data_IF_692810010629
#
_entry.id   IF_692810010629
#
_cell.length_a   1.000
_cell.length_b   1.000
_cell.length_c   1.000
_cell.angle_alpha   90.00
_cell.angle_beta   90.00
_cell.angle_gamma   90.00
#
_symmetry.space_group_name_H-M   'P 1'
#
loop_
_entity.id
_entity.type
_entity.pdbx_description
1 polymer ?
#
# COMPACT_ATOMS: atom_id res chain seq x y z
N UNK A 1 -37.84 -1.39 -64.14
CA UNK A 1 -37.04 -2.19 -62.90
C UNK A 1 -35.36 -2.02 -63.47
N UNK A 2 -35.13 -2.29 -62.18
CA UNK A 2 -33.31 -2.32 -62.39
C UNK A 2 -32.24 -0.73 -62.24
N UNK A 3 -32.89 0.55 -62.19
CA UNK A 3 -31.90 1.48 -60.88
C UNK A 3 -32.30 2.14 -59.80
N UNK A 4 -33.07 1.45 -59.15
CA UNK A 4 -33.61 1.90 -57.97
C UNK A 4 -32.76 1.20 -56.62
N UNK A 5 -32.14 -0.26 -57.10
CA UNK A 5 -31.77 -0.76 -56.00
C UNK A 5 -30.29 -0.52 -55.93
N UNK A 6 -29.88 0.46 -56.82
CA UNK A 6 -28.27 0.67 -56.78
C UNK A 6 -27.58 1.65 -55.99
N UNK A 7 -28.35 2.10 -55.65
CA UNK A 7 -28.23 3.61 -54.60
C UNK A 7 -28.85 3.26 -53.47
N UNK A 8 -29.51 2.10 -52.68
CA UNK A 8 -29.61 1.86 -51.31
C UNK A 8 -28.48 0.31 -50.87
N UNK A 9 -27.83 0.56 -51.56
CA UNK A 9 -26.90 -0.73 -51.49
C UNK A 9 -25.29 -0.19 -51.50
N UNK A 10 -24.93 1.23 -51.31
CA UNK A 10 -23.81 1.79 -51.62
C UNK A 10 -23.44 2.73 -49.87
N UNK A 11 -24.82 2.76 -49.13
CA UNK A 11 -24.65 3.36 -47.66
C UNK A 11 -24.75 2.78 -46.37
N UNK A 12 -24.17 1.53 -46.98
CA UNK A 12 -23.81 0.76 -45.57
C UNK A 12 -22.68 0.38 -45.29
N UNK A 13 -21.40 0.71 -46.42
CA UNK A 13 -19.97 0.24 -46.47
C UNK A 13 -18.41 1.31 -46.12
N UNK A 14 -19.57 2.50 -45.48
CA UNK A 14 -18.29 3.66 -44.89
C UNK A 14 -18.43 4.27 -43.91
N UNK A 15 -18.51 3.11 -42.73
CA UNK A 15 -18.17 3.81 -41.28
C UNK A 15 -16.77 3.84 -41.43
N UNK A 16 -15.91 5.11 -41.77
CA UNK A 16 -14.78 5.57 -41.41
C UNK A 16 -14.76 6.21 -40.10
N UNK A 17 -13.73 4.62 -39.33
CA UNK A 17 -13.43 5.51 -37.79
C UNK A 17 -12.77 6.73 -37.80
N UNK A 18 -12.81 7.78 -37.53
CA UNK A 18 -11.94 8.72 -37.22
C UNK A 18 -10.95 8.18 -36.48
N UNK A 19 -11.17 8.06 -35.08
CA UNK A 19 -10.16 7.49 -34.33
C UNK A 19 -9.29 6.26 -35.09
N UNK A 20 -10.18 5.33 -36.04
CA UNK A 20 -9.07 4.29 -36.00
C UNK A 20 -7.76 4.74 -37.21
N UNK A 21 -8.58 5.54 -37.80
CA UNK A 21 -7.38 6.53 -39.01
C UNK A 21 -6.69 7.47 -38.42
N UNK A 22 -6.61 7.71 -37.53
CA UNK A 22 -5.77 8.00 -36.35
C UNK A 22 -4.83 7.76 -35.69
N UNK A 23 -5.42 6.42 -35.49
CA UNK A 23 -4.49 5.41 -34.75
C UNK A 23 -3.48 4.79 -36.10
N UNK A 24 -3.64 4.52 -37.42
CA UNK A 24 -2.90 4.52 -38.25
C UNK A 24 -1.89 5.26 -38.74
N UNK A 25 -2.05 6.63 -38.44
CA UNK A 25 -1.15 7.17 -38.79
C UNK A 25 -0.34 7.47 -37.52
N UNK A 26 -0.86 7.69 -36.08
CA UNK A 26 0.15 7.17 -35.00
C UNK A 26 1.31 6.29 -35.14
N UNK A 27 0.55 5.24 -35.43
CA UNK A 27 1.52 3.80 -35.79
C UNK A 27 2.68 4.22 -36.94
N UNK A 28 2.04 4.87 -38.04
CA UNK A 28 3.26 5.05 -39.52
C UNK A 28 4.32 5.99 -38.53
N UNK A 29 3.75 6.57 -37.71
CA UNK A 29 5.19 7.35 -36.94
C UNK A 29 5.90 6.86 -35.63
N UNK A 30 5.25 5.56 -35.43
CA UNK A 30 5.75 4.82 -34.60
C UNK A 30 5.48 4.99 -32.65
N UNK A 31 4.79 6.43 -32.79
CA UNK A 31 3.98 6.83 -31.68
C UNK A 31 3.09 5.66 -31.25
N UNK A 32 3.86 4.40 -30.70
CA UNK A 32 2.32 2.91 -30.43
C UNK A 32 1.47 3.51 -29.02
N UNK A 33 2.00 4.23 -28.13
CA UNK A 33 1.37 4.76 -26.98
C UNK A 33 -0.10 5.39 -27.13
N UNK A 34 0.07 6.26 -28.10
CA UNK A 34 -0.46 7.45 -28.34
C UNK A 34 -1.72 6.35 -29.51
N UNK A 35 -0.93 5.63 -30.54
CA UNK A 35 -2.08 5.07 -31.49
C UNK A 35 -2.69 3.92 -30.44
N UNK A 36 -2.64 2.69 -29.62
CA UNK A 36 -3.12 2.29 -28.82
C UNK A 36 -4.50 3.09 -28.12
N UNK A 37 -4.21 4.09 -27.53
CA UNK A 37 -5.48 4.95 -27.18
C UNK A 37 -6.46 5.29 -27.95
N UNK A 38 -5.70 6.48 -29.57
CA UNK A 38 -6.97 5.97 -30.66
C UNK A 38 -7.88 5.01 -31.03
N UNK A 39 -7.06 3.49 -31.10
CA UNK A 39 -7.41 2.61 -31.56
C UNK A 39 -8.28 1.83 -30.06
N UNK A 40 -8.34 2.31 -29.16
CA UNK A 40 -9.01 1.78 -27.63
C UNK A 40 -10.04 2.69 -28.00
N UNK A 41 -10.35 4.07 -28.36
CA UNK A 41 -11.75 4.89 -28.60
C UNK A 41 -12.32 4.38 -29.35
N UNK A 42 -11.58 4.07 -30.74
CA UNK A 42 -12.39 3.38 -31.98
C UNK A 42 -13.09 1.93 -31.41
N UNK A 43 -12.65 0.97 -30.59
CA UNK A 43 -12.59 -0.15 -30.29
C UNK A 43 -13.89 -0.11 -28.85
N UNK A 44 -14.38 1.20 -28.50
CA UNK A 44 -15.73 1.27 -27.47
C UNK A 44 -16.50 1.84 -28.00
N UNK A 45 -16.31 2.32 -29.67
CA UNK A 45 -17.24 2.23 -30.43
C UNK A 45 -17.69 1.26 -31.32
N UNK A 46 -16.60 1.08 -31.88
CA UNK A 46 -17.24 -0.50 -32.94
C UNK A 46 -16.39 -1.79 -31.91
N UNK A 47 -16.77 -2.39 -31.18
CA UNK A 47 -16.17 -3.42 -30.53
C UNK A 47 -16.09 -4.63 -31.11
N UNK A 48 -16.90 -4.91 -32.26
CA UNK A 48 -16.72 -6.25 -33.07
C UNK A 48 -16.11 -5.81 -34.16
N UNK A 49 -16.06 -4.51 -35.25
CA UNK A 49 -14.94 -4.83 -35.83
C UNK A 49 -13.56 -5.13 -35.72
N UNK A 50 -13.47 -6.53 -36.51
CA UNK A 50 -12.04 -7.25 -36.49
C UNK A 50 -10.67 -6.39 -36.88
N UNK A 51 -10.92 -5.39 -37.63
CA UNK A 51 -9.66 -4.80 -38.13
C UNK A 51 -9.49 -3.64 -37.00
N UNK A 52 -9.73 -3.06 -36.38
CA UNK A 52 -10.01 -2.20 -35.12
C UNK A 52 -9.38 -3.13 -33.91
N UNK A 53 -9.61 -4.00 -33.54
CA UNK A 53 -9.49 -4.86 -32.48
C UNK A 53 -7.95 -5.55 -32.89
N UNK A 54 -7.76 -6.11 -34.18
CA UNK A 54 -6.60 -6.62 -34.08
C UNK A 54 -5.46 -5.45 -34.56
N UNK A 55 -5.47 -4.17 -34.62
CA UNK A 55 -4.91 -3.05 -34.78
C UNK A 55 -4.67 -2.52 -33.23
N UNK A 56 -5.88 -2.59 -32.44
CA UNK A 56 -5.55 -2.23 -31.21
C UNK A 56 -4.49 -3.46 -30.25
N UNK A 57 -4.75 -4.54 -30.87
CA UNK A 57 -3.97 -5.66 -29.94
C UNK A 57 -2.79 -5.59 -30.61
N UNK A 58 -2.22 -5.01 -31.97
CA UNK A 58 -0.52 -4.89 -32.29
C UNK A 58 -0.15 -3.90 -31.28
N UNK A 59 -0.58 -2.49 -30.98
CA UNK A 59 -0.43 -1.66 -30.51
C UNK A 59 -0.11 -1.86 -29.56
N UNK A 60 -1.39 -2.54 -28.53
CA UNK A 60 -0.90 -2.87 -26.91
C UNK A 60 0.45 -4.17 -27.07
N UNK A 61 0.87 -5.13 -28.29
CA UNK A 61 2.06 -5.14 -27.84
C UNK A 61 3.13 -4.80 -27.66
N UNK A 62 3.26 -3.90 -28.50
CA UNK A 62 4.43 -2.40 -28.97
C UNK A 62 4.71 -1.26 -27.76
N UNK A 63 3.27 -1.62 -27.29
CA UNK A 63 3.18 -0.59 -26.18
C UNK A 63 3.88 -1.80 -24.64
N UNK A 64 3.45 -2.43 -24.44
CA UNK A 64 3.89 -3.44 -23.12
C UNK A 64 5.75 -3.29 -23.54
N UNK A 65 5.99 -4.13 -24.42
CA UNK A 65 7.65 -4.06 -25.03
C UNK A 65 8.18 -2.89 -24.65
N UNK A 66 7.94 -1.57 -25.60
CA UNK A 66 8.06 -0.37 -24.34
C UNK A 66 8.26 -0.17 -22.58
N UNK A 67 7.24 -0.63 -22.23
CA UNK A 67 6.35 -0.03 -21.30
C UNK A 67 7.75 -1.41 -20.26
N UNK A 68 8.26 -2.66 -20.79
CA UNK A 68 9.76 -3.20 -20.48
C UNK A 68 10.41 -2.69 -20.29
N UNK A 69 10.93 -2.15 -21.47
CA UNK A 69 12.24 -1.35 -21.25
C UNK A 69 12.35 -0.16 -20.38
N UNK A 70 11.55 0.60 -20.53
CA UNK A 70 11.47 1.05 -19.52
C UNK A 70 11.34 0.93 -17.71
N UNK A 71 10.99 -0.30 -17.56
CA UNK A 71 10.86 -1.06 -16.45
C UNK A 71 11.83 -1.34 -16.55
N UNK A 72 12.26 -1.81 -16.85
CA UNK A 72 14.05 -2.40 -16.74
C UNK A 72 15.22 -1.39 -16.39
N UNK A 73 14.90 -0.04 -16.97
CA UNK A 73 15.89 1.15 -16.84
C UNK A 73 15.63 1.55 -15.07
N UNK A 74 14.03 2.31 -14.78
CA UNK A 74 13.39 2.22 -13.88
C UNK A 74 14.57 1.33 -12.56
N UNK A 75 14.20 0.05 -12.55
CA UNK A 75 14.78 -1.06 -11.97
C UNK A 75 16.30 -0.86 -11.63
N UNK A 76 17.15 -0.40 -12.60
CA UNK A 76 18.27 -0.61 -12.55
C UNK A 76 18.62 0.84 -11.72
N UNK A 77 17.59 1.88 -12.14
CA UNK A 77 18.00 3.08 -11.05
C UNK A 77 17.56 3.30 -9.81
N UNK A 78 16.69 1.59 -9.20
CA UNK A 78 15.93 1.66 -7.92
C UNK A 78 14.89 2.74 -7.96
N UNK A 79 14.26 3.15 -8.83
CA UNK A 79 12.94 3.91 -8.92
C UNK A 79 12.02 2.95 -8.63
N UNK A 80 11.89 2.12 -7.97
CA UNK A 80 10.83 1.05 -7.63
C UNK A 80 9.48 1.34 -8.08
N UNK A 81 9.04 2.12 -7.70
CA UNK A 81 7.09 2.78 -7.56
C UNK A 81 7.16 3.17 -9.00
N UNK A 82 8.30 3.75 -9.64
CA UNK A 82 8.46 4.00 -11.37
C UNK A 82 8.28 2.57 -12.17
N UNK A 83 8.91 1.67 -11.71
CA UNK A 83 9.21 0.26 -12.73
C UNK A 83 7.64 -0.47 -12.34
N UNK A 84 7.39 -0.57 -10.80
CA UNK A 84 5.96 -1.11 -10.82
C UNK A 84 4.80 -0.76 -11.57
N UNK A 85 4.88 0.58 -11.49
CA UNK A 85 4.00 1.47 -12.65
C UNK A 85 3.71 0.76 -14.14
N UNK A 86 5.05 0.54 -14.32
CA UNK A 86 5.32 0.55 -15.55
C UNK A 86 4.94 -1.10 -16.07
N UNK A 87 5.47 -2.11 -15.11
CA UNK A 87 4.84 -3.61 -14.82
C UNK A 87 3.71 -3.56 -14.56
N UNK A 88 2.81 -2.69 -14.41
CA UNK A 88 1.56 -3.53 -13.67
C UNK A 88 0.21 -2.92 -15.31
N UNK A 89 0.99 -1.29 -16.15
CA UNK A 89 0.74 -0.83 -17.46
C UNK A 89 1.28 -2.05 -18.16
N UNK A 90 2.29 -2.73 -18.69
CA UNK A 90 2.40 -3.29 -19.46
C UNK A 90 1.81 -4.81 -19.23
N UNK A 91 1.83 -5.20 -18.55
CA UNK A 91 0.74 -6.37 -17.86
C UNK A 91 -0.63 -6.32 -18.06
N UNK A 92 -1.35 -4.94 -18.03
CA UNK A 92 -2.62 -4.62 -18.50
C UNK A 92 -2.82 -4.46 -20.32
N UNK A 93 -1.79 -4.41 -20.84
CA UNK A 93 -1.51 -4.41 -21.99
C UNK A 93 -1.27 -5.60 -23.23
N UNK A 94 -0.58 -6.51 -22.79
CA UNK A 94 -0.29 -7.85 -22.66
C UNK A 94 0.22 -8.68 -21.82
N UNK A 95 -1.05 -9.24 -21.45
CA UNK A 95 -1.12 -9.54 -19.78
C UNK A 95 0.00 -11.60 -20.10
N UNK A 96 -0.01 -11.75 -21.05
CA UNK A 96 1.12 -12.93 -21.32
C UNK A 96 2.05 -12.28 -21.74
N UNK A 97 3.06 -11.26 -21.63
CA UNK A 97 4.39 -10.96 -21.47
C UNK A 97 5.03 -11.47 -21.15
N UNK A 98 6.21 -12.08 -21.17
CA UNK A 98 6.74 -13.31 -20.93
C UNK A 98 8.10 -12.09 -19.98
N UNK A 99 8.73 -11.67 -20.22
CA UNK A 99 9.63 -10.63 -19.44
C UNK A 99 9.38 -10.28 -18.26
N UNK A 100 7.61 -9.54 -18.38
CA UNK A 100 6.37 -9.19 -16.82
C UNK A 100 6.30 -10.53 -16.17
N UNK A 101 5.52 -11.46 -16.27
CA UNK A 101 5.45 -13.08 -16.38
C UNK A 101 6.62 -13.37 -15.49
N UNK A 102 7.93 -13.13 -15.77
CA UNK A 102 9.00 -13.57 -15.23
C UNK A 102 9.31 -12.81 -13.78
N UNK A 103 8.73 -11.73 -13.93
CA UNK A 103 9.34 -10.58 -13.10
C UNK A 103 7.99 -10.22 -11.84
N UNK A 104 6.98 -9.93 -12.11
CA UNK A 104 5.43 -10.39 -11.73
C UNK A 104 6.09 -10.90 -10.08
N UNK A 105 6.59 -12.43 -10.00
CA UNK A 105 6.39 -12.89 -8.42
C UNK A 105 7.72 -12.10 -7.79
N UNK A 106 8.41 -11.42 -8.48
CA UNK A 106 9.61 -10.57 -7.02
C UNK A 106 8.58 -9.59 -6.76
N UNK A 107 8.04 -8.75 -6.89
CA UNK A 107 7.09 -7.66 -6.01
C UNK A 107 6.54 -8.21 -4.99
N UNK A 108 6.33 -7.62 -4.04
CA UNK A 108 4.72 -7.67 -2.79
C UNK A 108 4.51 -6.11 -2.75
N UNK A 109 3.45 -6.40 -2.63
CA UNK A 109 2.23 -5.33 -2.06
C UNK A 109 2.04 -5.27 -0.68
N UNK A 110 2.63 -4.35 -0.01
CA UNK A 110 2.23 -4.25 1.85
C UNK A 110 1.45 -3.19 1.59
N UNK A 111 0.74 -3.35 2.39
CA UNK A 111 -0.71 -3.09 3.25
C UNK A 111 0.30 -2.84 4.68
N UNK A 112 0.13 -1.39 5.13
CA UNK A 112 0.42 -1.45 6.74
C UNK A 112 -0.35 -0.11 7.14
N UNK A 113 -1.11 -1.10 8.48
CA UNK A 113 -2.54 -0.52 8.45
C UNK A 113 -2.56 -0.91 10.26
N UNK A 114 -3.05 0.60 10.86
CA UNK A 114 -3.57 0.41 12.21
C UNK A 114 -4.57 1.54 12.79
N UNK A 115 -5.13 1.54 14.07
CA UNK A 115 -6.07 2.51 14.54
C UNK A 115 -5.25 3.54 15.92
N UNK A 116 -5.42 4.46 16.09
CA UNK A 116 -5.23 5.74 17.41
C UNK A 116 -6.49 5.97 17.55
N UNK A 117 -6.27 5.76 18.71
CA UNK A 117 -7.28 6.51 19.56
C UNK A 117 -6.09 8.16 20.37
N UNK A 118 -6.35 9.02 19.95
CA UNK A 118 -5.85 10.18 20.82
C UNK A 118 -7.07 11.10 20.67
N UNK A 119 -7.01 11.86 22.12
CA UNK A 119 -7.80 12.67 22.24
C UNK A 119 -7.82 13.97 22.36
N UNK A 120 -8.06 14.19 20.93
CA UNK A 120 -7.54 15.44 20.60
C UNK A 120 -7.89 17.06 21.49
N UNK A 121 -9.24 17.05 22.05
CA UNK A 121 -9.26 17.95 22.98
C UNK A 121 -8.41 18.94 24.22
N UNK A 122 -7.00 17.30 24.26
CA UNK A 122 -6.11 17.86 25.10
C UNK A 122 -5.34 18.51 24.47
N UNK A 123 -5.18 18.50 23.29
CA UNK A 123 -4.26 19.42 22.40
C UNK A 123 -4.60 20.84 22.28
N UNK A 124 -6.07 20.84 22.21
CA UNK A 124 -6.44 22.62 21.59
C UNK A 124 -5.90 24.03 22.54
N UNK A 125 -5.44 23.70 24.16
CA UNK A 125 -5.13 24.09 24.68
C UNK A 125 -3.34 24.22 24.80
N UNK A 126 -3.24 23.55 24.33
CA UNK A 126 -1.47 23.59 24.00
C UNK A 126 -0.85 23.93 22.82
N UNK A 127 -1.25 24.01 22.10
CA UNK A 127 -0.66 24.75 20.74
C UNK A 127 -1.57 26.09 20.28
N UNK A 128 -0.74 27.29 20.05
CA UNK A 128 -1.02 27.95 19.32
C UNK A 128 -1.54 27.99 18.01
N UNK A 129 -2.74 28.64 17.63
CA UNK A 129 -3.37 28.79 16.21
C UNK A 129 -2.11 28.57 15.31
N UNK A 130 -2.22 27.14 14.51
CA UNK A 130 -1.54 26.62 13.83
C UNK A 130 -2.47 26.89 12.54
N UNK A 131 -1.95 27.22 11.50
CA UNK A 131 -2.93 27.35 9.96
C UNK A 131 -3.33 25.65 9.58
N UNK A 132 -2.58 24.69 9.77
CA UNK A 132 -2.78 23.43 9.48
C UNK A 132 -2.61 22.88 10.78
N UNK A 133 -3.38 21.58 11.21
CA UNK A 133 -2.65 21.01 12.32
C UNK A 133 -3.16 19.49 11.21
N UNK A 134 -2.11 18.22 11.16
CA UNK A 134 -2.72 17.11 11.25
C UNK A 134 -1.70 16.36 12.04
N UNK A 135 -2.78 15.47 12.38
CA UNK A 135 -2.14 14.29 13.14
C UNK A 135 -1.60 13.04 12.60
N UNK A 136 -0.13 12.67 12.57
CA UNK A 136 0.54 12.44 11.93
C UNK A 136 1.27 10.42 12.42
N UNK A 137 0.80 9.31 11.37
CA UNK A 137 1.99 8.32 12.00
C UNK A 137 3.45 7.79 10.94
N UNK A 138 4.24 7.90 11.46
CA UNK A 138 5.90 7.30 10.69
C UNK A 138 5.78 6.49 11.35
N UNK A 139 6.38 5.56 9.94
CA UNK A 139 6.64 3.66 10.47
C UNK A 139 7.60 3.62 9.75
N UNK A 140 8.93 2.98 10.46
CA UNK A 140 10.27 2.48 9.78
C UNK A 140 9.77 1.26 8.96
N UNK A 141 10.58 1.59 7.77
CA UNK A 141 10.15 0.00 6.68
C UNK A 141 11.46 -0.73 6.80
N UNK A 142 11.69 -1.99 6.36
CA UNK A 142 12.57 -2.96 6.51
C UNK A 142 13.52 -2.84 5.46
N UNK A 143 13.54 -1.79 4.26
CA UNK A 143 14.65 -0.86 3.62
C UNK A 143 15.40 0.43 4.49
N UNK A 144 15.30 0.76 5.49
CA UNK A 144 15.41 1.51 5.90
C UNK A 144 14.90 3.13 5.85
N UNK A 145 14.19 3.14 4.96
CA UNK A 145 12.68 4.42 4.25
C UNK A 145 11.87 4.50 5.65
N UNK A 146 11.48 6.00 5.62
CA UNK A 146 10.38 6.40 6.51
C UNK A 146 9.18 6.24 5.86
N UNK A 147 7.93 5.69 6.09
CA UNK A 147 6.25 5.94 6.15
C UNK A 147 5.97 6.99 6.32
N UNK A 148 5.18 8.08 5.71
CA UNK A 148 4.66 8.76 6.70
C UNK A 148 3.20 8.95 6.39
N UNK A 149 2.09 8.86 7.26
CA UNK A 149 0.97 8.84 6.99
C UNK A 149 0.35 9.77 7.60
N UNK A 150 -1.37 10.13 7.37
CA UNK A 150 -2.21 10.74 7.85
C UNK A 150 -3.17 10.00 9.22
N UNK A 151 -3.44 10.15 10.01
CA UNK A 151 -4.93 9.67 11.14
C UNK A 151 -5.61 10.36 10.16
N UNK A 152 -6.35 9.41 9.80
CA UNK A 152 -8.05 9.93 9.77
C UNK A 152 -9.07 10.72 11.06
N UNK A 153 -9.13 11.15 11.08
CA UNK A 153 -9.71 12.11 12.28
C UNK A 153 -10.82 11.61 12.81
N UNK A 154 -11.84 10.97 12.23
CA UNK A 154 -13.33 10.50 12.93
C UNK A 154 -12.88 8.76 13.18
N UNK A 155 -12.37 8.27 12.56
CA UNK A 155 -11.48 6.80 13.03
C UNK A 155 -10.67 6.83 14.09
N UNK A 156 -9.61 7.36 13.60
CA UNK A 156 -7.99 7.34 13.50
C UNK A 156 -7.31 6.30 13.10
N UNK A 157 -8.07 5.80 12.15
CA UNK A 157 -7.07 4.94 11.40
C UNK A 157 -5.98 5.83 10.85
N UNK A 158 -5.14 4.88 10.29
CA UNK A 158 -3.82 5.07 9.09
C UNK A 158 -3.50 3.87 8.65
N UNK A 159 -3.14 4.06 6.87
CA UNK A 159 -2.88 3.19 6.49
C UNK A 159 -1.75 3.78 5.10
N UNK A 160 -1.12 2.97 4.78
CA UNK A 160 0.10 3.34 3.39
C UNK A 160 0.08 2.09 2.70
N UNK A 161 0.55 2.22 1.62
CA UNK A 161 1.41 0.86 0.78
C UNK A 161 2.69 0.89 0.86
N UNK A 162 3.25 -0.12 0.75
CA UNK A 162 4.98 -0.06 0.08
C UNK A 162 5.08 -1.31 -0.49
N UNK A 163 6.23 -1.07 -1.45
CA UNK A 163 6.66 -1.87 -2.60
C UNK A 163 7.99 -2.22 -2.10
N UNK A 164 8.16 -3.72 -1.47
CA UNK A 164 9.12 -4.15 -1.67
C UNK A 164 9.75 -5.45 -3.24
N UNK A 165 10.60 -5.12 -3.25
CA UNK A 165 11.13 -6.27 -4.89
C UNK A 165 12.30 -7.42 -4.31
N UNK A 166 12.42 -8.15 -4.61
CA UNK A 166 13.20 -9.46 -4.21
C UNK A 166 13.50 -10.05 -3.40
N UNK A 167 13.03 -9.65 -2.47
CA UNK A 167 12.45 -9.85 -0.85
C UNK A 167 12.25 -10.75 -0.14
N UNK A 168 12.90 -11.88 0.61
CA UNK A 168 12.10 -13.18 1.37
C UNK A 168 11.19 -12.27 2.38
N UNK A 169 10.06 -13.36 2.52
CA UNK A 169 8.66 -12.76 3.45
C UNK A 169 9.09 -12.36 4.56
N UNK A 170 10.30 -13.06 5.50
CA UNK A 170 11.29 -12.59 6.60
C UNK A 170 11.48 -11.27 6.71
N UNK A 171 11.78 -10.26 5.63
CA UNK A 171 12.03 -9.11 5.56
C UNK A 171 10.87 -8.27 5.71
N UNK A 172 9.27 -8.42 5.87
CA UNK A 172 8.18 -7.91 5.93
C UNK A 172 8.16 -7.88 7.63
N UNK A 173 9.18 -8.72 8.31
CA UNK A 173 8.84 -8.90 10.30
C UNK A 173 9.38 -7.64 10.62
N UNK A 174 10.28 -6.64 9.30
CA UNK A 174 11.43 -5.56 10.42
C UNK A 174 10.16 -4.23 10.23
N UNK A 175 9.26 -4.09 9.80
CA UNK A 175 8.59 -2.83 9.82
C UNK A 175 8.09 -2.82 11.32
N UNK A 176 8.12 -1.18 11.65
CA UNK A 176 8.55 -0.83 13.40
C UNK A 176 7.51 0.76 12.97
N UNK A 177 6.76 0.83 14.48
CA UNK A 177 6.12 2.21 14.10
C UNK A 177 8.04 3.10 14.65
N UNK A 178 7.70 4.38 14.11
CA UNK A 178 8.64 4.83 14.16
C UNK A 178 8.21 6.36 15.44
N UNK A 179 7.13 6.77 14.62
CA UNK A 179 6.79 7.93 15.95
C UNK A 179 5.01 8.19 15.44
N UNK A 180 4.16 8.92 16.53
CA UNK A 180 3.37 9.23 16.30
C UNK A 180 2.98 10.88 16.80
N UNK A 181 2.91 11.92 15.76
CA UNK A 181 2.74 13.33 16.41
C UNK A 181 1.50 13.95 15.60
N UNK A 182 1.97 15.26 15.49
CA UNK A 182 1.68 16.11 15.24
C UNK A 182 2.10 17.24 14.00
N UNK A 183 1.79 17.03 13.13
CA UNK A 183 2.34 18.02 11.75
C UNK A 183 1.69 19.15 11.71
N UNK A 184 2.29 20.36 12.10
CA UNK A 184 1.82 21.76 12.08
C UNK A 184 2.67 23.00 10.67
N UNK A 185 1.51 23.53 9.99
CA UNK A 185 2.16 24.37 8.91
C UNK A 185 1.60 25.79 10.01
N UNK A 186 2.69 26.35 9.67
CA UNK A 186 2.16 27.91 10.16
C UNK A 186 3.18 28.93 9.30
N UNK A 187 2.13 30.19 8.96
CA UNK A 187 3.26 31.54 8.34
C UNK A 187 3.73 32.34 9.74
N UNK A 188 5.17 32.59 9.20
CA UNK A 188 5.47 33.40 9.96
C UNK A 188 5.28 34.49 9.56
N UNK A 189 5.56 35.70 10.77
CA UNK A 189 5.68 36.88 10.57
C UNK A 189 5.86 37.73 9.30
N UNK A 190 7.30 36.68 8.73
CA UNK A 190 7.74 37.09 7.65
C UNK A 190 7.30 36.51 6.18
N UNK A 191 5.85 36.04 6.39
CA UNK A 191 5.80 35.33 5.10
C UNK A 191 6.26 34.10 5.05
N UNK A 192 7.13 33.49 5.34
CA UNK A 192 7.93 32.03 5.32
C UNK A 192 6.41 31.28 5.96
N UNK A 193 6.05 29.97 4.91
CA UNK A 193 5.41 28.45 5.63
C UNK A 193 6.71 27.88 6.38
N UNK A 194 6.45 27.84 7.91
CA UNK A 194 7.37 26.85 8.70
C UNK A 194 7.07 25.53 8.96
N UNK A 195 6.82 24.62 8.79
CA UNK A 195 6.77 23.33 9.04
C UNK A 195 7.28 23.31 10.28
N UNK A 196 6.56 22.12 10.99
CA UNK A 196 7.12 21.45 12.44
C UNK A 196 6.28 20.13 12.57
N UNK A 197 7.30 19.22 13.10
CA UNK A 197 6.25 17.60 13.53
C UNK A 197 6.89 17.66 14.84
N UNK A 198 5.96 17.77 16.03
CA UNK A 198 5.82 17.55 17.23
C UNK A 198 5.85 16.08 17.21
N UNK A 199 6.07 15.25 18.33
CA UNK A 199 6.60 13.95 18.12
C UNK A 199 5.55 13.85 19.45
N UNK A 200 4.53 13.07 19.87
CA UNK A 200 3.82 12.58 21.30
C UNK A 200 4.84 11.62 21.11
N UNK A 201 4.73 9.94 20.67
CA UNK A 201 5.78 9.03 20.59
C UNK A 201 6.51 9.14 19.72
N UNK A 202 7.71 8.43 20.42
CA UNK A 202 8.67 8.68 19.45
C UNK A 202 10.42 7.65 19.44
N UNK A 203 9.92 6.40 18.89
CA UNK A 203 10.63 5.40 18.98
C UNK A 203 12.04 4.74 18.33
N UNK A 204 11.93 6.14 17.33
CA UNK A 204 13.40 6.69 16.02
C UNK A 204 13.85 5.07 15.97
N UNK A 205 14.81 5.04 14.61
CA UNK A 205 15.20 4.10 13.80
C UNK A 205 15.40 2.60 14.31
N UNK A 206 14.73 1.75 14.35
CA UNK A 206 14.26 0.59 14.67
C UNK A 206 13.89 -0.29 13.71
N UNK A 207 15.66 -1.30 13.72
CA UNK A 207 15.69 -2.45 12.82
C UNK A 207 15.93 -3.15 13.94
N UNK A 208 16.01 -4.84 14.21
CA UNK A 208 16.41 -5.50 15.03
C UNK A 208 17.58 -5.93 14.95
N UNK A 209 18.50 -6.11 15.88
CA UNK A 209 19.94 -6.47 15.71
C UNK A 209 19.98 -7.82 15.45
N UNK A 210 19.54 -8.55 15.02
CA UNK A 210 19.70 -9.71 14.82
C UNK A 210 17.66 -10.46 14.00
N UNK A 211 17.89 -11.04 13.12
CA UNK A 211 16.35 -11.72 12.42
C UNK A 211 16.99 -13.36 12.44
N UNK A 212 16.53 -14.57 13.35
CA UNK A 212 17.19 -15.74 13.22
C UNK A 212 15.90 -16.90 12.83
N UNK A 213 15.87 -17.99 11.94
CA UNK A 213 14.78 -18.89 12.00
C UNK A 213 13.94 -18.50 10.18
N UNK A 214 12.93 -18.69 10.41
CA UNK A 214 12.26 -18.62 8.84
C UNK A 214 10.86 -18.65 9.31
N UNK A 215 9.74 -18.04 8.07
CA UNK A 215 8.74 -18.26 8.43
C UNK A 215 8.41 -19.26 7.57
N UNK A 216 7.20 -20.30 8.29
CA UNK A 216 6.45 -21.61 7.33
C UNK A 216 5.68 -20.75 5.97
N UNK A 217 5.86 -21.73 5.21
CA UNK A 217 4.94 -21.21 3.55
C UNK A 217 3.43 -21.23 4.12
N UNK A 218 2.83 -20.15 3.44
CA UNK A 218 1.16 -20.86 3.88
C UNK A 218 0.35 -22.10 3.31
N UNK A 219 -1.06 -21.81 3.63
CA UNK A 219 -1.10 -23.49 3.03
C UNK A 219 -1.97 -22.40 1.34
N UNK A 220 -2.23 -23.64 0.63
CA UNK A 220 -3.07 -23.07 -0.69
C UNK A 220 -4.54 -22.64 -0.41
N UNK A 221 -5.14 -22.55 1.08
CA UNK A 221 -6.25 -22.17 1.49
C UNK A 221 -6.43 -20.24 1.51
N UNK A 222 -7.19 -19.77 0.91
CA UNK A 222 -7.10 -18.53 1.03
C UNK A 222 -8.25 -18.20 2.17
N UNK A 223 -8.05 -17.49 3.13
CA UNK A 223 -9.26 -16.70 4.76
C UNK A 223 -9.16 -15.13 4.18
N UNK A 224 -10.49 -14.89 5.17
CA UNK A 224 -10.98 -13.63 4.64
C UNK A 224 -10.14 -13.37 6.16
N UNK A 225 -9.68 -12.01 6.41
CA UNK A 225 -8.99 -11.14 7.84
C UNK A 225 -9.97 -11.40 8.87
N UNK A 226 -10.99 -11.25 8.55
CA UNK A 226 -11.97 -10.85 9.51
C UNK A 226 -12.37 -12.33 10.39
N UNK A 227 -12.48 -13.52 10.16
CA UNK A 227 -12.55 -14.79 10.26
C UNK A 227 -11.58 -15.17 11.34
N UNK A 228 -10.65 -14.48 11.10
CA UNK A 228 -9.59 -14.80 12.37
C UNK A 228 -9.60 -13.70 13.51
N UNK A 229 -10.02 -12.82 13.62
CA UNK A 229 -10.42 -11.96 14.90
C UNK A 229 -10.76 -12.65 16.20
N UNK A 230 -11.11 -13.67 16.23
CA UNK A 230 -11.26 -14.47 17.28
C UNK A 230 -10.10 -15.01 18.17
N UNK A 231 -8.75 -15.01 17.43
CA UNK A 231 -7.78 -15.61 18.36
C UNK A 231 -6.96 -14.63 18.79
N UNK A 232 -7.73 -13.40 18.60
CA UNK A 232 -7.03 -12.31 19.61
C UNK A 232 -7.40 -12.17 20.97
N UNK A 233 -8.63 -12.69 21.27
CA UNK A 233 -8.93 -13.14 22.48
C UNK A 233 -7.93 -13.38 23.12
N UNK A 234 -7.56 -13.26 24.57
CA UNK A 234 -7.04 -13.42 25.54
C UNK A 234 -5.17 -13.68 25.00
N UNK A 235 -4.50 -12.37 25.87
CA UNK A 235 -3.58 -12.01 26.42
C UNK A 235 -3.80 -10.89 27.44
N UNK A 236 -3.35 -11.29 28.83
CA UNK A 236 -3.28 -9.98 29.68
C UNK A 236 -2.12 -8.60 28.93
N UNK A 237 -2.90 -8.13 28.21
CA UNK A 237 -2.34 -6.40 27.84
C UNK A 237 -1.96 -5.84 28.95
N UNK A 238 -0.91 -5.03 29.16
CA UNK A 238 -0.49 -3.90 30.24
C UNK A 238 -1.30 -2.98 29.81
N UNK A 239 -1.83 -2.84 30.66
CA UNK A 239 -2.82 -1.57 30.84
C UNK A 239 -2.40 0.14 30.90
N UNK A 240 -0.91 -0.06 31.34
CA UNK A 240 -0.31 1.39 31.83
C UNK A 240 0.39 1.22 30.81
N UNK A 241 -0.03 3.06 30.54
CA UNK A 241 0.73 3.92 29.05
C UNK A 241 2.28 3.70 29.32
N UNK A 242 2.89 3.29 28.18
CA UNK A 242 3.86 3.06 28.19
C UNK A 242 5.02 4.45 27.81
N UNK A 243 5.77 4.95 28.72
CA UNK A 243 6.10 6.04 27.90
C UNK A 243 7.69 5.00 27.33
N UNK A 244 7.71 5.08 25.64
CA UNK A 244 8.98 4.25 25.75
C UNK A 244 10.63 5.39 25.42
N UNK A 245 11.59 4.75 25.41
CA UNK A 245 12.83 5.14 25.16
C UNK A 245 13.12 5.25 23.49
N UNK A 246 13.84 6.26 23.38
CA UNK A 246 14.47 6.80 21.90
C UNK A 246 14.67 5.47 21.13
N UNK A 247 15.11 4.41 21.73
CA UNK A 247 16.03 3.40 21.18
C UNK A 247 15.87 2.49 21.51
N UNK A 248 15.27 1.34 20.73
CA UNK A 248 15.31 -0.31 21.73
C UNK A 248 16.34 -1.26 20.94
N UNK A 249 16.82 -2.20 21.74
CA UNK A 249 17.51 -3.48 21.49
C UNK A 249 16.74 -4.54 21.09
N UNK A 250 16.76 -5.14 20.13
CA UNK A 250 15.74 -6.07 20.18
C UNK A 250 16.17 -7.12 18.97
N UNK A 251 15.66 -8.40 19.17
CA UNK A 251 16.01 -9.27 17.86
C UNK A 251 14.61 -10.16 18.03
N UNK A 252 14.38 -10.64 16.44
CA UNK A 252 13.47 -11.40 16.06
C UNK A 252 13.62 -13.06 15.96
N UNK A 253 13.13 -13.74 16.74
CA UNK A 253 13.11 -15.28 16.11
C UNK A 253 11.77 -16.15 15.40
N UNK A 254 12.13 -16.09 14.71
CA UNK A 254 11.33 -16.77 14.21
C UNK A 254 10.85 -17.89 13.60
N UNK A 255 9.78 -17.87 14.63
CA UNK A 255 9.36 -20.16 14.11
C UNK A 255 8.20 -20.26 13.18
N UNK A 256 7.95 -21.26 13.07
CA UNK A 256 7.40 -21.59 11.76
C UNK A 256 6.44 -20.57 11.60
N UNK A 257 5.43 -20.86 12.83
CA UNK A 257 3.85 -19.99 12.89
C UNK A 257 3.91 -18.70 13.43
N UNK A 258 4.83 -18.11 14.05
CA UNK A 258 4.92 -17.13 14.99
C UNK A 258 6.28 -15.90 14.71
N UNK A 259 6.09 -14.79 15.83
CA UNK A 259 7.50 -13.66 15.58
C UNK A 259 7.45 -13.26 16.85
N UNK A 260 8.62 -14.02 17.74
CA UNK A 260 8.94 -13.75 18.88
C UNK A 260 9.87 -12.40 18.99
N UNK A 261 9.80 -11.54 20.18
CA UNK A 261 11.00 -10.56 20.26
C UNK A 261 11.26 -10.56 21.50
N UNK A 262 12.74 -10.31 21.62
CA UNK A 262 13.09 -10.78 22.55
C UNK A 262 14.34 -9.27 22.59
N UNK A 263 14.63 -8.67 24.35
CA UNK A 263 15.31 -8.27 24.78
C UNK A 263 14.42 -6.93 24.93
N UNK A 264 12.57 -6.94 25.02
CA UNK A 264 12.41 -5.49 25.24
C UNK A 264 11.14 -6.41 25.82
N UNK A 265 10.67 -5.03 27.01
CA UNK A 265 9.34 -6.01 27.71
C UNK A 265 8.29 -5.39 27.12
N UNK A 266 8.14 -4.34 25.95
CA UNK A 266 6.64 -4.11 25.57
C UNK A 266 6.86 -4.32 23.97
N UNK A 267 5.89 -4.45 23.00
CA UNK A 267 5.33 -4.63 21.86
C UNK A 267 5.18 -3.62 20.96
N UNK A 268 4.71 -2.31 21.78
CA UNK A 268 3.78 -1.33 20.89
C UNK A 268 4.72 -0.54 19.44
N UNK A 269 6.15 -0.92 19.67
CA UNK A 269 6.80 -0.58 18.46
C UNK A 269 6.87 -1.30 17.38
N UNK A 270 6.50 -2.74 17.58
CA UNK A 270 6.13 -4.06 16.74
C UNK A 270 4.88 -3.95 16.18
N UNK A 271 4.80 -4.33 14.63
CA UNK A 271 3.66 -4.99 14.47
C UNK A 271 2.30 -5.84 15.69
N UNK A 272 1.21 -5.66 15.17
CA UNK A 272 1.04 -6.92 15.96
C UNK A 272 0.45 -8.18 15.06
N UNK A 273 0.23 -8.35 13.82
CA UNK A 273 0.08 -9.76 13.10
C UNK A 273 1.22 -8.86 11.53
N UNK A 274 1.24 -9.61 10.78
CA UNK A 274 1.68 -10.57 9.85
C UNK A 274 0.97 -10.86 8.87
N UNK A 275 -0.27 -10.82 7.76
CA UNK A 275 -0.87 -11.41 6.79
C UNK A 275 0.36 -11.44 5.22
N UNK A 276 0.21 -12.85 5.36
CA UNK A 276 0.90 -13.15 3.82
C UNK A 276 -0.19 -13.79 2.66
N UNK A 277 0.02 -13.01 1.71
CA UNK A 277 -0.89 -13.69 0.38
C UNK A 277 -0.34 -13.90 -0.85
N UNK A 278 0.40 -15.27 -0.63
CA UNK A 278 2.41 -15.35 -1.62
C UNK A 278 1.50 -15.46 -2.71
N UNK A 279 0.07 -15.94 -3.51
CA UNK A 279 -0.26 -16.30 -4.37
C UNK A 279 -0.66 -15.10 -4.81
N UNK A 280 -1.11 -13.84 -4.42
CA UNK A 280 -1.32 -12.59 -5.11
C UNK A 280 0.00 -11.60 -5.20
N UNK A 281 0.94 -11.89 -4.25
CA UNK A 281 2.27 -11.45 -4.08
C UNK A 281 1.87 -9.98 -2.83
N UNK A 282 0.98 -10.37 -2.33
CA UNK A 282 0.36 -9.13 -1.08
C UNK A 282 0.63 -9.64 0.08
N UNK A 283 0.97 -8.55 1.36
CA UNK A 283 0.72 -8.74 2.45
C UNK A 283 -0.11 -7.71 3.33
N UNK A 284 -0.73 -7.96 4.12
CA UNK A 284 -0.73 -6.75 5.24
C UNK A 284 -0.04 -6.51 6.91
N UNK A 285 0.41 -6.24 6.98
CA UNK A 285 1.18 -5.37 8.34
C UNK A 285 0.18 -4.57 9.08
N UNK A 286 -0.47 -5.27 10.63
CA UNK A 286 -1.52 -4.57 11.44
C UNK A 286 -0.60 -4.43 12.38
N UNK A 287 -0.65 -2.87 13.09
CA UNK A 287 0.00 -2.16 14.14
C UNK A 287 -1.26 -2.50 15.36
N UNK A 288 -2.25 -2.94 15.21
CA UNK A 288 -3.07 -3.21 16.09
C UNK A 288 -3.92 -1.41 16.47
N UNK A 289 -4.40 -1.43 17.21
CA UNK A 289 -5.34 -0.40 17.56
C UNK A 289 -4.48 0.38 18.93
N UNK A 290 -4.20 1.47 19.26
CA UNK A 290 -3.55 2.02 19.93
C UNK A 290 -4.14 3.18 20.73
N UNK A 291 -3.75 3.06 22.15
CA UNK A 291 -4.30 4.20 22.91
C UNK A 291 -3.15 5.10 23.06
N UNK A 292 -2.91 6.40 22.97
CA UNK A 292 -2.31 7.37 23.30
C UNK A 292 -2.44 8.73 24.26
N UNK A 293 -1.99 8.57 25.50
CA UNK A 293 -2.28 9.35 26.54
C UNK A 293 -1.40 10.52 26.83
N UNK A 294 -1.60 11.84 27.56
CA UNK A 294 -0.54 12.33 27.86
C UNK A 294 -0.99 11.92 29.49
N UNK A 295 0.02 11.94 30.10
CA UNK A 295 0.38 11.49 31.85
C UNK A 295 0.66 13.07 32.10
N UNK A 296 -0.80 13.86 33.24
CA UNK A 296 -0.61 14.70 33.60
C UNK A 296 0.83 15.38 34.66
N UNK A 297 1.15 14.62 35.59
CA UNK A 297 2.32 14.53 36.77
C UNK A 297 3.32 14.99 36.09
N UNK A 298 3.69 14.05 34.79
CA UNK A 298 4.89 14.36 34.10
C UNK A 298 5.00 14.55 32.99
N UNK A 299 3.77 15.50 32.24
CA UNK A 299 3.39 16.01 31.12
C UNK A 299 4.06 14.94 29.41
N UNK A 300 4.36 13.71 29.89
CA UNK A 300 4.91 12.90 28.86
C UNK A 300 3.46 12.65 28.26
N UNK A 301 3.84 12.04 26.88
CA UNK A 301 2.91 10.92 25.96
C UNK A 301 3.42 9.67 26.58
N UNK A 302 2.34 8.77 26.58
CA UNK A 302 2.48 7.00 26.75
C UNK A 302 1.85 6.40 25.51
N UNK A 303 2.16 5.50 25.31
CA UNK A 303 1.13 4.52 24.27
C UNK A 303 1.21 3.39 24.89
N UNK A 304 -0.73 2.73 24.45
CA UNK A 304 -0.48 1.48 25.08
C UNK A 304 -1.13 0.88 23.97
N UNK A 305 -0.74 -0.67 23.68
CA UNK A 305 -1.90 -1.36 22.85
C UNK A 305 -2.82 -2.65 23.02
N UNK A 306 -4.12 -1.44 22.66
CA UNK A 306 -5.49 -2.10 22.60
C UNK A 306 -5.81 -3.68 22.29
N UNK A 307 -6.61 -4.46 23.24
CA UNK A 307 -6.64 -5.66 22.83
C UNK A 307 -7.86 -5.71 21.56
N UNK A 308 -8.15 -6.14 20.91
CA UNK A 308 -9.36 -6.50 19.83
C UNK A 308 -10.58 -6.81 20.36
N UNK A 309 -11.27 -5.97 20.74
CA UNK A 309 -12.51 -6.13 20.84
C UNK A 309 -13.81 -5.50 20.09
N UNK A 310 -14.86 -5.36 19.61
CA UNK A 310 -15.42 -5.04 18.89
C UNK A 310 -15.57 -3.47 18.44
N UNK A 311 -15.61 -3.13 20.03
CA UNK A 311 -15.30 -1.47 19.84
C UNK A 311 -13.56 -1.25 19.36
N UNK A 312 -12.80 -1.71 19.79
CA UNK A 312 -10.92 -1.03 19.50
C UNK A 312 -11.11 -1.95 17.92
N UNK A 313 -11.31 -3.19 17.18
CA UNK A 313 -11.44 -3.57 16.10
C UNK A 313 -11.42 -2.45 15.00
N UNK A 314 -10.47 -2.24 13.86
CA UNK A 314 -10.78 -1.32 12.93
C UNK A 314 -10.45 -2.11 11.63
N UNK A 315 -10.12 -3.62 11.37
CA UNK A 315 -10.54 -4.42 10.35
C UNK A 315 -12.10 -3.86 9.13
N UNK A 316 -13.09 -3.70 10.65
CA UNK A 316 -14.13 -3.74 9.63
C UNK A 316 -14.30 -2.12 8.81
N UNK A 317 -13.46 -1.27 9.80
CA UNK A 317 -13.34 -0.23 9.32
C UNK A 317 -12.32 -0.27 7.63
N UNK A 318 -11.61 -0.48 7.78
CA UNK A 318 -10.43 -0.80 6.69
C UNK A 318 -11.48 -1.38 5.74
N UNK A 319 -11.69 -2.64 5.99
CA UNK A 319 -12.83 -3.13 4.80
C UNK A 319 -13.81 -2.00 4.12
N UNK A 320 -14.08 -1.19 4.64
CA UNK A 320 -15.01 -0.57 3.57
C UNK A 320 -14.62 0.69 2.67
N UNK A 321 -13.29 0.21 2.75
CA UNK A 321 -12.29 1.10 1.70
C UNK A 321 -11.93 -0.08 0.40
N UNK A 322 -13.02 -0.04 -0.67
CA UNK A 322 -12.50 -1.02 -1.67
C UNK A 322 -11.75 -1.01 -2.32
N UNK A 323 -10.52 -0.24 -2.18
CA UNK A 323 -9.20 -0.34 -2.87
C UNK A 323 -8.46 -1.00 -1.74
N UNK A 324 -8.42 -1.07 -0.91
CA UNK A 324 -7.81 -2.18 0.36
C UNK A 324 -8.27 -3.63 0.32
N UNK A 325 -9.55 -3.98 -0.05
CA UNK A 325 -9.89 -5.22 -0.33
C UNK A 325 -9.24 -6.29 -0.68
N UNK A 326 -7.98 -6.48 -1.87
CA UNK A 326 -7.20 -6.91 -2.24
C UNK A 326 -6.17 -7.71 -1.09
N UNK A 327 -6.06 -6.79 0.12
CA UNK A 327 -4.88 -7.22 1.39
C UNK A 327 -6.07 -7.57 2.47
N UNK A 328 -7.42 -7.83 2.50
CA UNK A 328 -8.28 -7.99 3.35
C UNK A 328 -8.79 -9.69 3.25
N UNK A 329 -7.33 -10.45 2.72
CA UNK A 329 -7.27 -11.68 2.28
C UNK A 329 -5.61 -12.59 2.44
N UNK A 330 -5.54 -13.57 3.22
CA UNK A 330 -4.64 -14.46 3.12
C UNK A 330 -4.14 -15.77 3.12
N UNK A 331 -3.02 -16.74 3.53
CA UNK A 331 -2.76 -17.71 3.49
C UNK A 331 -2.11 -18.06 4.67
N UNK A 332 -1.23 -17.07 5.01
CA UNK A 332 -0.10 -16.99 6.28
C UNK A 332 -0.91 -16.03 7.19
N UNK A 333 -1.05 -15.99 8.37
CA UNK A 333 -0.37 -15.19 9.53
C UNK A 333 0.50 -15.38 10.89
N UNK A 334 1.49 -14.35 11.43
CA UNK A 334 1.79 -14.19 12.47
C UNK A 334 1.47 -13.76 13.42
N UNK A 335 1.55 -13.97 14.25
CA UNK A 335 1.64 -12.93 15.40
C UNK A 335 3.26 -12.27 16.12
N UNK A 336 3.29 -11.32 16.38
CA UNK A 336 4.38 -10.56 16.70
C UNK A 336 3.91 -10.44 18.97
N UNK A 337 4.97 -11.43 19.19
CA UNK A 337 5.01 -12.15 20.55
C UNK A 337 5.93 -11.94 21.23
N UNK A 338 6.14 -11.88 22.72
CA UNK A 338 7.33 -11.84 23.75
C UNK A 338 7.88 -13.54 23.29
#
# INVERSE_FOLDING_TARGET
>A
MRITIFVLLCGLLASCSYHYDQGQELEAQGRWEEAAIEYRIAYVDDPEDVEIREALERANLKVADDNFRRYQHYLQEHKFAKAYQRLEAGLAQNPNHSGFQAERPHWTRVLIAGRVHFEFQKLRGAFRLADEMQLQVQINTPSGALLTTELINDTGLFFVEDLNYRHPPEFLTRYSLNSIGLRMKRRTTTGFLRRNYQRFINFRELAPLAVQGKLKNGSTETRVIQDHSERLQETSLLTAAWVPPRLLNYQLQLNDTGIQILGTPRLEFAPELLYLHQTQQRAFVDFGTYRVELNPETERWGIVREPATPATDHLPLLARNLALNPYLYYDSAYRFTH
#
